data_IF_856905881722
#
_entry.id   IF_856905881722
#
_cell.length_a   1.000
_cell.length_b   1.000
_cell.length_c   1.000
_cell.angle_alpha   90.00
_cell.angle_beta   90.00
_cell.angle_gamma   90.00
#
_symmetry.space_group_name_H-M   'P 1'
#
loop_
_entity.id
_entity.type
_entity.pdbx_description
1 polymer ?
#
# COMPACT_ATOMS: atom_id res chain seq x y z
N UNK A 1 -4.01 -13.54 6.64
CA UNK A 1 -2.82 -14.08 7.28
C UNK A 1 -2.29 -13.47 8.18
N UNK A 2 -1.54 -13.41 9.58
CA UNK A 2 -0.88 -12.74 9.87
C UNK A 2 0.28 -13.43 10.31
N UNK A 3 2.18 -13.93 10.04
CA UNK A 3 2.79 -14.43 10.40
C UNK A 3 3.01 -14.20 12.54
N UNK A 4 3.25 -15.42 12.48
CA UNK A 4 3.72 -15.54 14.33
C UNK A 4 5.35 -15.92 14.50
N UNK A 5 5.59 -15.50 15.23
CA UNK A 5 7.12 -15.27 15.82
C UNK A 5 7.41 -15.63 16.94
N UNK A 6 8.38 -15.96 17.22
CA UNK A 6 9.07 -15.82 18.66
C UNK A 6 9.57 -15.37 19.47
N UNK A 7 8.99 -14.55 20.14
CA UNK A 7 9.71 -13.18 20.99
C UNK A 7 11.51 -13.25 20.69
N UNK A 8 11.91 -14.16 21.23
CA UNK A 8 13.24 -14.45 21.48
C UNK A 8 13.91 -14.96 20.19
N UNK A 9 13.93 -15.78 19.57
CA UNK A 9 14.63 -16.07 18.63
C UNK A 9 13.87 -15.17 17.42
N UNK A 10 12.92 -14.98 17.39
CA UNK A 10 12.47 -14.57 16.06
C UNK A 10 12.02 -15.66 15.22
N UNK A 11 11.79 -16.71 15.11
CA UNK A 11 11.66 -17.96 14.33
C UNK A 11 10.03 -17.49 13.97
N UNK A 12 10.21 -18.07 12.48
CA UNK A 12 8.65 -17.90 12.12
C UNK A 12 8.03 -19.74 12.76
N UNK A 13 6.93 -19.30 13.64
CA UNK A 13 6.38 -20.45 14.01
C UNK A 13 5.12 -21.02 13.23
N UNK A 14 4.54 -20.19 12.65
CA UNK A 14 3.32 -20.38 11.26
C UNK A 14 2.41 -19.31 10.76
N UNK A 15 1.27 -19.28 10.88
CA UNK A 15 0.67 -18.06 9.96
C UNK A 15 -0.89 -18.26 10.74
N UNK A 16 -1.47 -17.11 11.25
CA UNK A 16 -2.91 -17.20 11.95
C UNK A 16 -3.59 -16.70 10.64
N UNK A 17 -5.12 -17.15 10.09
CA UNK A 17 -5.90 -16.87 9.35
C UNK A 17 -6.86 -16.52 10.32
N UNK A 18 -7.04 -14.83 9.65
CA UNK A 18 -8.48 -14.11 10.18
C UNK A 18 -9.94 -14.50 9.08
N UNK A 19 -10.54 -15.32 9.59
CA UNK A 19 -11.65 -15.26 8.56
C UNK A 19 -12.83 -14.27 9.04
N UNK A 20 -13.54 -13.51 8.07
CA UNK A 20 -14.59 -12.91 8.77
C UNK A 20 -15.48 -13.35 8.37
N UNK A 21 -16.92 -12.89 8.91
CA UNK A 21 -18.14 -13.53 8.76
C UNK A 21 -19.19 -12.24 8.00
N UNK A 22 -18.62 -10.97 7.68
CA UNK A 22 -18.93 -9.79 7.55
C UNK A 22 -18.14 -9.39 6.76
N UNK A 23 -18.80 -8.76 5.67
CA UNK A 23 -17.42 -7.69 4.42
C UNK A 23 -17.11 -6.99 5.08
N UNK A 24 -16.14 -6.11 5.78
CA UNK A 24 -15.25 -5.04 6.55
C UNK A 24 -14.03 -4.68 5.53
N UNK A 25 -14.24 -3.40 5.09
CA UNK A 25 -12.96 -2.84 4.41
C UNK A 25 -11.71 -2.70 5.53
N UNK A 26 -12.28 -2.33 6.63
CA UNK A 26 -10.94 -1.79 7.76
C UNK A 26 -10.99 -2.99 8.99
N UNK A 27 -10.34 -3.69 8.65
CA UNK A 27 -9.79 -5.24 10.12
C UNK A 27 -8.47 -4.75 10.57
N UNK A 28 -8.26 -3.36 10.52
CA UNK A 28 -7.05 -3.12 11.28
C UNK A 28 -7.35 -3.76 13.23
N UNK A 29 -8.43 -3.30 13.81
CA UNK A 29 -8.83 -3.53 15.37
C UNK A 29 -9.02 -4.79 15.44
N UNK A 30 -9.47 -5.89 14.18
CA UNK A 30 -9.34 -7.15 14.77
C UNK A 30 -8.16 -7.66 14.68
N UNK A 31 -7.08 -7.09 13.58
CA UNK A 31 -5.39 -7.66 13.79
C UNK A 31 -4.85 -7.08 14.48
N UNK A 32 -4.85 -5.71 15.37
CA UNK A 32 -4.46 -5.29 16.94
C UNK A 32 -5.16 -6.10 17.94
N UNK A 33 -6.24 -6.51 17.80
CA UNK A 33 -6.86 -7.66 18.88
C UNK A 33 -5.96 -8.71 18.84
N UNK A 34 -5.84 -9.26 17.57
CA UNK A 34 -5.19 -10.67 17.60
C UNK A 34 -3.91 -10.34 17.73
N UNK A 35 -2.91 -9.50 17.56
CA UNK A 35 -1.49 -9.33 17.79
C UNK A 35 -1.31 -9.17 19.48
N UNK A 36 -2.48 -7.75 20.00
CA UNK A 36 -2.30 -8.22 21.51
C UNK A 36 -2.34 -9.12 22.31
N UNK A 37 -2.81 -10.57 21.56
CA UNK A 37 -3.52 -11.60 22.05
C UNK A 37 -2.50 -12.76 22.21
N UNK A 38 -1.57 -12.35 21.12
CA UNK A 38 -0.08 -13.06 20.85
C UNK A 38 0.95 -12.70 21.69
N UNK A 39 0.70 -11.15 22.03
CA UNK A 39 1.87 -10.81 22.94
C UNK A 39 1.64 -11.33 24.47
N UNK A 40 0.37 -11.47 24.74
CA UNK A 40 -0.11 -12.13 26.16
C UNK A 40 0.16 -13.66 26.64
N UNK A 41 0.75 -14.43 24.93
CA UNK A 41 1.54 -15.37 25.32
C UNK A 41 3.03 -15.76 24.50
N UNK A 42 3.78 -14.66 25.24
CA UNK A 42 5.28 -14.57 24.58
C UNK A 42 5.32 -15.04 22.62
N UNK A 43 4.16 -15.00 22.27
CA UNK A 43 4.42 -14.28 21.07
C UNK A 43 4.46 -13.32 20.02
N UNK A 44 4.99 -12.89 18.99
CA UNK A 44 4.62 -11.46 18.10
C UNK A 44 3.85 -11.69 16.80
N UNK A 45 3.19 -11.02 16.26
CA UNK A 45 2.99 -10.98 15.32
C UNK A 45 3.92 -9.88 14.10
N UNK A 46 4.29 -9.84 13.00
CA UNK A 46 4.41 -8.55 12.17
C UNK A 46 4.03 -7.35 12.99
N UNK A 47 4.90 -6.33 12.79
CA UNK A 47 4.86 -4.92 13.11
C UNK A 47 3.92 -4.14 11.94
N UNK A 48 2.93 -4.66 12.04
CA UNK A 48 2.34 -3.81 10.83
C UNK A 48 1.37 -2.69 11.26
N UNK A 49 1.73 -2.46 12.65
CA UNK A 49 1.10 -1.58 13.14
C UNK A 49 1.96 -0.68 14.02
N UNK A 50 3.51 -0.71 14.16
CA UNK A 50 4.56 0.36 14.94
C UNK A 50 4.86 1.17 12.85
N UNK A 51 4.17 1.58 12.55
CA UNK A 51 3.97 3.03 12.19
C UNK A 51 4.75 4.05 12.70
N UNK A 52 5.83 3.56 13.55
CA UNK A 52 6.42 4.67 14.09
C UNK A 52 6.80 5.93 12.83
N UNK A 53 6.04 7.16 13.12
CA UNK A 53 6.52 8.11 11.54
C UNK A 53 7.76 8.42 12.57
N UNK A 54 8.92 7.80 12.41
CA UNK A 54 10.61 8.40 12.72
C UNK A 54 10.24 8.88 11.41
N UNK A 55 11.09 10.10 11.33
CA UNK A 55 11.18 11.15 10.66
C UNK A 55 12.78 11.06 9.83
N UNK A 56 11.98 9.91 8.81
CA UNK A 56 13.26 10.10 8.21
C UNK A 56 12.89 10.76 6.85
N UNK A 57 14.46 11.32 6.52
CA UNK A 57 14.84 11.94 5.90
C UNK A 57 13.42 12.78 4.86
N UNK A 58 13.11 13.94 4.79
CA UNK A 58 11.80 14.22 3.62
C UNK A 58 12.75 14.40 2.43
N UNK A 59 12.22 14.04 1.64
CA UNK A 59 13.34 13.48 0.42
C UNK A 59 12.95 14.69 -0.32
N UNK A 60 13.88 15.27 -1.10
CA UNK A 60 14.00 16.14 -2.20
C UNK A 60 12.81 16.72 -2.89
N UNK A 61 11.81 15.86 -3.09
CA UNK A 61 10.92 15.70 -3.82
C UNK A 61 9.42 16.43 -3.45
N UNK A 62 9.15 17.14 -2.12
CA UNK A 62 8.36 17.82 -1.70
C UNK A 62 8.07 19.37 -2.38
N UNK A 63 9.45 19.64 -2.59
CA UNK A 63 9.38 21.45 -4.03
C UNK A 63 7.96 21.00 -5.36
N UNK A 64 7.98 19.71 -5.34
CA UNK A 64 7.44 19.50 -6.73
C UNK A 64 5.91 18.88 -6.57
N UNK A 65 5.65 18.32 -5.18
CA UNK A 65 4.10 17.42 -4.42
C UNK A 65 3.16 18.40 -4.96
N UNK A 66 2.94 20.25 -5.23
CA UNK A 66 2.21 20.74 -5.31
C UNK A 66 1.41 20.92 -6.37
N UNK A 67 2.64 20.68 -7.76
CA UNK A 67 2.77 20.54 -9.32
C UNK A 67 1.96 19.32 -9.40
N UNK A 68 2.42 17.96 -9.29
CA UNK A 68 2.05 16.55 -9.20
C UNK A 68 0.46 16.24 -8.32
N UNK A 69 0.39 16.80 -7.46
CA UNK A 69 -1.77 16.70 -6.70
C UNK A 69 -1.90 17.95 -8.14
N UNK A 70 -1.99 19.10 -8.35
CA UNK A 70 -2.29 19.69 -9.11
C UNK A 70 -2.68 19.45 -10.92
N UNK A 71 -1.68 18.08 -11.19
CA UNK A 71 -1.90 17.25 -12.32
C UNK A 71 -2.91 16.09 -12.29
N UNK A 72 -2.90 15.78 -11.05
CA UNK A 72 -3.50 14.46 -10.68
C UNK A 72 -4.92 15.12 -10.29
N UNK A 73 -5.45 16.11 -10.10
CA UNK A 73 -6.69 16.65 -10.02
C UNK A 73 -7.07 16.95 -11.14
N UNK A 74 -6.52 17.57 -11.96
CA UNK A 74 -6.46 17.96 -13.74
C UNK A 74 -7.06 16.51 -14.62
N UNK A 75 -6.00 15.77 -14.28
CA UNK A 75 -6.10 14.61 -14.71
C UNK A 75 -7.73 14.10 -14.51
N UNK A 76 -7.83 13.75 -13.32
CA UNK A 76 -8.90 13.17 -12.60
C UNK A 76 -10.35 14.17 -13.32
N UNK A 77 -10.00 15.65 -13.01
CA UNK A 77 -10.96 16.69 -13.98
C UNK A 77 -11.21 15.91 -15.02
N UNK A 78 -10.93 15.80 -16.38
CA UNK A 78 -10.87 15.96 -17.62
C UNK A 78 -11.06 14.79 -17.85
N UNK A 79 -11.22 13.55 -17.05
CA UNK A 79 -11.13 12.20 -17.55
C UNK A 79 -12.03 11.01 -16.64
N UNK A 80 -12.86 12.20 -15.58
CA UNK A 80 -13.83 11.51 -14.89
C UNK A 80 -13.11 10.47 -14.15
N UNK A 81 -11.83 10.44 -13.72
CA UNK A 81 -11.23 9.29 -12.86
C UNK A 81 -12.04 9.09 -11.33
N UNK A 82 -12.17 8.42 -10.56
CA UNK A 82 -12.63 8.38 -9.22
C UNK A 82 -11.52 8.77 -8.50
N UNK A 83 -10.37 8.25 -8.74
CA UNK A 83 -9.29 8.64 -7.90
C UNK A 83 -8.28 8.46 -8.64
N UNK A 84 -6.89 9.55 -8.45
CA UNK A 84 -5.64 9.58 -8.83
C UNK A 84 -4.53 9.66 -7.62
N UNK A 85 -3.29 9.23 -7.07
CA UNK A 85 -2.60 9.01 -6.40
C UNK A 85 -1.11 8.67 -6.25
N UNK A 86 -0.12 9.20 -5.67
CA UNK A 86 1.36 9.19 -5.89
C UNK A 86 1.76 7.96 -5.24
N UNK A 87 2.82 6.84 -5.96
CA UNK A 87 3.56 6.19 -5.18
C UNK A 87 4.84 6.74 -5.38
N UNK A 88 5.55 6.83 -4.23
CA UNK A 88 7.31 6.94 -3.80
C UNK A 88 7.91 5.39 -3.64
N UNK A 89 8.93 5.26 -3.75
CA UNK A 89 9.77 4.62 -2.73
C UNK A 89 10.16 4.31 -1.02
N UNK A 90 9.75 3.67 -0.23
CA UNK A 90 9.00 3.55 1.09
C UNK A 90 10.95 4.27 2.00
N UNK A 91 11.96 3.75 1.67
CA UNK A 91 13.03 4.45 1.65
C UNK A 91 13.29 6.66 1.01
N UNK A 92 12.55 6.58 0.57
CA UNK A 92 12.47 8.28 0.54
C UNK A 92 11.59 8.90 1.65
N UNK A 93 10.37 7.91 1.62
CA UNK A 93 9.38 8.92 3.02
C UNK A 93 9.56 8.53 4.45
N UNK A 94 10.77 7.56 4.66
CA UNK A 94 10.81 7.88 5.84
C UNK A 94 9.80 6.46 6.42
N UNK A 95 9.20 5.95 5.80
CA UNK A 95 8.03 4.75 5.92
C UNK A 95 9.27 3.47 6.14
N UNK A 96 9.58 2.98 7.46
CA UNK A 96 9.96 2.04 7.84
C UNK A 96 9.02 0.62 7.53
N UNK A 97 9.44 -0.34 7.63
CA UNK A 97 8.18 -1.45 7.67
C UNK A 97 8.21 -2.59 6.68
N UNK A 98 8.82 -1.93 5.33
CA UNK A 98 9.20 -3.62 4.12
C UNK A 98 9.63 -4.02 5.33
N UNK A 99 9.27 -5.44 5.19
CA UNK A 99 10.15 -6.76 5.87
C UNK A 99 10.39 -7.61 4.37
N UNK A 100 10.58 -7.28 3.02
CA UNK A 100 11.05 -8.21 1.96
C UNK A 100 12.60 -7.99 1.90
N UNK A 101 13.64 -7.71 2.57
CA UNK A 101 14.93 -7.23 2.74
C UNK A 101 15.55 -6.01 3.56
N UNK A 102 16.75 -5.96 4.05
CA UNK A 102 17.14 -4.87 4.74
C UNK A 102 17.88 -3.79 3.55
N UNK A 103 16.89 -4.18 2.31
CA UNK A 103 17.06 -3.32 0.85
C UNK A 103 15.30 -2.58 0.86
N UNK A 104 14.98 -1.47 1.76
CA UNK A 104 13.93 -0.38 1.45
C UNK A 104 13.99 -0.33 0.35
N UNK A 105 14.80 -0.46 -0.71
CA UNK A 105 14.94 0.27 -2.14
C UNK A 105 13.88 -0.17 -3.15
N UNK A 106 12.95 -1.92 -2.71
CA UNK A 106 12.27 -2.07 -3.55
C UNK A 106 11.03 -2.23 -3.08
N UNK A 107 10.93 -1.62 -2.17
CA UNK A 107 9.27 -1.06 -1.57
C UNK A 107 8.41 0.24 -2.03
N UNK A 108 7.55 0.37 -2.44
CA UNK A 108 6.80 1.66 -2.68
C UNK A 108 5.63 1.79 -2.08
N UNK A 109 5.17 3.28 -1.32
CA UNK A 109 3.95 3.29 -0.94
C UNK A 109 3.58 4.61 -0.94
N UNK A 110 2.35 4.69 -0.70
CA UNK A 110 1.85 6.11 -1.47
C UNK A 110 2.29 7.31 -0.86
N UNK A 111 2.18 8.49 -1.22
CA UNK A 111 2.78 9.70 -0.32
C UNK A 111 1.60 10.66 -0.41
N UNK A 112 1.83 10.55 1.06
CA UNK A 112 0.58 11.72 1.77
C UNK A 112 0.46 12.43 1.26
N UNK A 113 0.79 13.76 0.36
CA UNK A 113 0.76 15.28 0.02
C UNK A 113 0.10 14.96 -1.30
N UNK A 114 0.03 13.76 -2.41
CA UNK A 114 -0.10 13.85 -3.93
C UNK A 114 -0.77 12.77 -3.89
N UNK A 115 -1.87 13.15 -3.52
CA UNK A 115 -3.43 11.98 -3.91
C UNK A 115 -4.80 13.27 -4.65
N UNK A 116 -5.37 12.80 -4.86
CA UNK A 116 -6.63 13.38 -5.01
C UNK A 116 -7.99 12.25 -5.39
N UNK A 117 -8.90 11.95 -4.85
CA UNK A 117 -10.11 11.62 -5.15
C UNK A 117 -11.59 12.51 -5.33
N UNK A 118 -11.94 11.97 -6.33
CA UNK A 118 -13.15 12.94 -7.09
C UNK A 118 -14.31 12.18 -6.37
N UNK A 119 -14.21 10.81 -6.33
CA UNK A 119 -15.77 10.31 -5.96
C UNK A 119 -15.46 9.94 -4.27
N UNK A 120 -16.21 10.41 -3.92
CA UNK A 120 -16.00 10.20 -2.57
C UNK A 120 -16.20 8.24 -2.00
N UNK A 121 -17.01 7.61 -2.53
CA UNK A 121 -17.07 6.78 -2.04
C UNK A 121 -15.85 5.51 -2.36
N UNK A 122 -14.70 6.50 -3.07
CA UNK A 122 -13.59 5.76 -2.83
C UNK A 122 -12.42 5.68 -2.40
N UNK A 123 -12.64 6.90 -0.83
CA UNK A 123 -11.85 6.90 -0.36
C UNK A 123 -11.39 5.98 0.80
N UNK A 124 -12.11 4.93 0.98
CA UNK A 124 -12.22 4.43 1.30
C UNK A 124 -11.13 3.21 0.81
N UNK A 125 -10.97 3.33 -0.55
CA UNK A 125 -10.15 2.64 -1.46
C UNK A 125 -9.03 3.34 -1.11
N UNK A 126 -8.90 4.23 -1.27
CA UNK A 126 -7.44 5.15 -0.88
C UNK A 126 -6.74 5.40 0.43
N UNK A 127 -7.92 4.70 1.49
CA UNK A 127 -7.46 4.63 2.54
C UNK A 127 -6.69 3.02 3.17
N UNK A 128 -7.19 2.22 2.35
CA UNK A 128 -6.31 0.70 2.17
C UNK A 128 -5.40 1.01 1.19
N UNK A 129 -5.28 1.89 0.06
CA UNK A 129 -3.97 1.88 -0.44
C UNK A 129 -2.78 2.52 0.48
N UNK A 130 -2.96 3.35 1.78
CA UNK A 130 -2.29 4.22 2.51
C UNK A 130 -1.48 2.96 3.58
N UNK A 131 -2.33 1.87 4.01
CA UNK A 131 -1.98 0.94 4.50
C UNK A 131 -1.41 -0.38 3.88
N UNK A 132 -1.11 0.11 2.46
CA UNK A 132 -0.65 -1.51 2.06
C UNK A 132 0.75 -1.04 1.10
N UNK A 133 2.08 -1.40 1.00
CA UNK A 133 3.39 -1.80 0.31
C UNK A 133 3.27 -2.47 -0.58
N UNK A 134 3.55 -1.73 -1.47
CA UNK A 134 4.18 -3.06 -2.85
C UNK A 134 5.45 -2.70 -3.40
N UNK A 135 5.68 -4.09 -3.37
CA UNK A 135 6.68 -4.40 -4.47
C UNK A 135 6.96 -4.18 -6.15
N UNK A 136 8.53 -3.54 -6.38
CA UNK A 136 8.88 -3.26 -7.24
C UNK A 136 8.88 -4.47 -8.12
N UNK A 137 8.15 -4.56 -9.21
CA UNK A 137 7.88 -6.05 -10.08
C UNK A 137 7.12 -6.94 -9.59
N UNK A 138 6.28 -7.02 -8.32
CA UNK A 138 5.08 -7.88 -7.76
C UNK A 138 4.35 -6.95 -6.50
N UNK A 139 4.00 -6.15 -7.33
CA UNK A 139 2.61 -4.76 -7.12
C UNK A 139 1.85 -4.32 -7.85
N UNK A 140 1.55 -5.29 -8.74
CA UNK A 140 0.65 -4.90 -9.65
C UNK A 140 1.18 -3.65 -10.96
N UNK A 141 0.58 -2.75 -11.09
CA UNK A 141 0.63 -2.06 -12.79
C UNK A 141 1.92 -1.13 -11.71
N UNK A 142 1.57 -0.92 -10.67
CA UNK A 142 2.57 0.25 -9.47
C UNK A 142 3.88 -0.26 -9.91
N UNK A 143 4.14 -1.37 -9.25
CA UNK A 143 5.26 -2.62 -8.87
C UNK A 143 5.55 -2.77 -10.46
N UNK A 144 5.24 -2.87 -11.28
CA UNK A 144 6.17 -3.10 -12.44
C UNK A 144 6.33 -1.50 -13.37
N UNK A 145 5.31 -0.66 -13.07
CA UNK A 145 6.00 0.64 -13.29
C UNK A 145 7.30 1.49 -12.96
N UNK A 146 7.27 0.67 -11.82
CA UNK A 146 8.68 1.08 -11.24
C UNK A 146 10.06 0.03 -11.71
N UNK A 147 9.52 -1.01 -11.96
CA UNK A 147 10.00 -2.19 -12.55
C UNK A 147 11.25 -1.62 -13.84
N UNK A 148 10.14 -1.40 -14.54
CA UNK A 148 9.90 -0.98 -16.40
C UNK A 148 10.90 0.20 -16.53
N UNK A 149 10.21 1.03 -15.83
CA UNK A 149 10.09 2.50 -16.25
C UNK A 149 9.42 2.60 -17.43
N UNK A 150 8.27 2.01 -17.64
CA UNK A 150 7.54 2.51 -18.88
C UNK A 150 5.70 2.29 -18.23
N UNK A 151 4.92 3.31 -19.02
CA UNK A 151 3.70 3.48 -18.27
C UNK A 151 3.06 2.14 -18.65
N UNK A 152 2.41 1.50 -17.58
CA UNK A 152 1.84 0.40 -17.24
C UNK A 152 -0.08 0.65 -17.29
N UNK A 153 -0.74 -0.23 -18.00
CA UNK A 153 -2.48 -0.33 -18.02
C UNK A 153 -2.77 -1.84 -17.57
N UNK A 154 -3.50 -1.26 -16.92
CA UNK A 154 -4.41 -3.08 -16.52
C UNK A 154 -5.74 -2.62 -17.22
N UNK A 155 -6.36 -3.31 -17.81
CA UNK A 155 -7.90 -3.48 -18.04
C UNK A 155 -9.22 -3.93 -17.28
N UNK A 156 -8.14 -4.79 -16.18
CA UNK A 156 -8.90 -5.24 -14.30
C UNK A 156 -8.28 -5.43 -13.73
N UNK A 157 -7.94 -4.35 -12.75
CA UNK A 157 -7.12 -5.22 -11.57
C UNK A 157 -7.62 -5.44 -10.40
N UNK A 158 -8.85 -6.27 -10.77
CA UNK A 158 -9.64 -6.86 -9.61
C UNK A 158 -9.29 -9.02 -10.15
N UNK A 159 -9.16 -8.91 -11.16
CA UNK A 159 -8.05 -10.57 -11.62
C UNK A 159 -6.76 -10.78 -10.93
N UNK A 160 -5.97 -9.77 -10.78
CA UNK A 160 -4.55 -9.84 -10.08
C UNK A 160 -4.88 -10.97 -9.21
N UNK A 161 -4.06 -11.57 -8.74
CA UNK A 161 -3.89 -12.48 -7.41
C UNK A 161 -3.59 -11.40 -5.92
N UNK A 162 -4.10 -12.32 -4.87
CA UNK A 162 -3.39 -11.15 -4.10
C UNK A 162 -1.79 -10.89 -3.36
N UNK A 163 -1.51 -11.84 -4.34
CA UNK A 163 0.31 -11.86 -4.19
C UNK A 163 1.17 -10.88 -5.24
N UNK A 164 0.42 -11.01 -5.84
CA UNK A 164 0.89 -10.09 -7.59
C UNK A 164 0.26 -8.53 -7.33
N UNK A 165 -0.57 -8.46 -6.50
CA UNK A 165 -1.38 -7.10 -6.42
C UNK A 165 -2.23 -7.25 -5.29
N UNK A 166 -1.81 -7.07 -3.84
CA UNK A 166 -2.36 -6.99 -2.53
C UNK A 166 -3.95 -5.88 -2.60
N UNK A 167 -4.08 -5.24 -3.30
CA UNK A 167 -5.07 -3.89 -3.48
C UNK A 167 -5.93 -4.66 -4.38
N UNK A 168 -5.79 -5.76 -4.94
CA UNK A 168 -7.05 -6.38 -5.67
C UNK A 168 -8.12 -6.55 -5.16
N UNK A 169 -8.30 -7.23 -4.34
CA UNK A 169 -9.85 -7.42 -3.21
C UNK A 169 -10.33 -6.10 -3.25
N UNK A 170 -9.99 -4.92 -2.56
CA UNK A 170 -9.79 -3.39 -2.20
C UNK A 170 -10.96 -3.41 -3.95
N UNK A 171 -9.95 -3.30 -4.91
CA UNK A 171 -10.30 -2.50 -6.10
C UNK A 171 -11.71 -2.93 -6.13
N UNK A 172 -12.21 -4.67 -6.05
CA UNK A 172 -12.98 -5.64 -6.31
C UNK A 172 -14.15 -4.99 -5.72
N UNK A 173 -14.44 -4.23 -4.31
CA UNK A 173 -14.69 -4.23 -3.23
C UNK A 173 -15.62 -2.61 -3.73
N UNK A 174 -14.80 -1.75 -4.25
CA UNK A 174 -14.97 -0.65 -4.84
C UNK A 174 -15.40 -0.35 -6.38
N UNK A 175 -15.30 -1.47 -6.88
CA UNK A 175 -15.70 -1.80 -8.43
C UNK A 175 -14.46 -0.76 -9.45
N UNK A 176 -13.28 -0.58 -8.55
CA UNK A 176 -12.14 -0.26 -9.53
C UNK A 176 -11.78 -1.41 -10.49
N UNK A 177 -11.80 -1.35 -11.54
CA UNK A 177 -11.40 -2.53 -12.27
C UNK A 177 -10.06 -1.78 -13.40
N UNK A 178 -10.48 -0.72 -14.59
CA UNK A 178 -9.28 -0.50 -15.05
C UNK A 178 -8.19 0.41 -14.52
N UNK A 179 -6.99 0.40 -14.68
CA UNK A 179 -5.93 1.13 -14.11
C UNK A 179 -4.81 1.45 -14.68
N UNK A 180 -4.17 2.72 -14.67
CA UNK A 180 -3.04 3.09 -15.40
C UNK A 180 -1.83 3.48 -14.13
N UNK A 181 -0.65 3.22 -14.22
CA UNK A 181 0.22 3.71 -13.75
C UNK A 181 1.98 4.00 -14.93
N UNK A 182 2.34 5.14 -14.30
CA UNK A 182 3.24 6.17 -15.22
C UNK A 182 4.33 6.39 -14.37
N UNK A 183 5.23 6.09 -14.30
CA UNK A 183 6.48 6.62 -13.77
C UNK A 183 6.81 7.87 -13.98
N UNK A 184 6.85 9.00 -13.18
CA UNK A 184 7.50 10.37 -13.16
C UNK A 184 9.35 10.04 -13.27
N UNK A 185 9.66 10.76 -14.63
CA UNK A 185 11.36 10.92 -13.84
C UNK A 185 11.46 12.28 -14.55
N UNK A 186 12.64 12.66 -14.08
CA UNK A 186 13.43 13.78 -14.54
C UNK A 186 14.66 13.32 -15.49
#
# INVERSE_FOLDING_TARGET
ALPVFEIGSGDCLGVVEIIMTTEKINYRPEVESVCKALESVDLRSSEMLNISQEQGQKGSYEAIMPEILNVLRTVCDTHNLPLAQTWAPCSQQGKAGCWHSDKNALCVSTVDSAWYVRDQQVMDFHRACSEHHLLRGRGGIVGKAFETNQACFAIDVTEFSKVDYPLSHHAKMFGLRAAVAIRLHS
#
